data_IF_558737660679
#
_entry.id   IF_558737660679
#
_cell.length_a   1.000
_cell.length_b   1.000
_cell.length_c   1.000
_cell.angle_alpha   90.00
_cell.angle_beta   90.00
_cell.angle_gamma   90.00
#
_symmetry.space_group_name_H-M   'P 1'
#
loop_
_entity.id
_entity.type
_entity.pdbx_description
1 polymer ?
#
# COMPACT_ATOMS: atom_id res chain seq x y z
N UNK A 1 -18.84 4.72 -0.53
CA UNK A 1 -18.82 3.77 0.09
C UNK A 1 -20.14 2.96 0.33
N UNK A 2 -20.85 3.21 0.69
CA UNK A 2 -22.31 2.67 1.21
C UNK A 2 -22.66 1.86 -0.45
N UNK A 3 -22.31 2.68 -1.12
CA UNK A 3 -23.16 1.78 -2.35
C UNK A 3 -22.26 0.75 -2.75
N UNK A 4 -20.61 0.89 -2.55
CA UNK A 4 -20.15 -0.76 -2.53
C UNK A 4 -20.44 -1.69 -1.35
N UNK A 5 -20.93 -1.13 -0.23
CA UNK A 5 -21.11 -1.87 0.69
C UNK A 5 -22.42 -2.72 0.27
N UNK A 6 -23.31 -1.84 0.06
CA UNK A 6 -24.29 -2.67 -0.99
C UNK A 6 -24.65 -3.60 -1.64
N UNK A 7 -23.50 -3.26 -2.81
CA UNK A 7 -23.00 -4.52 -3.67
C UNK A 7 -22.08 -5.73 -3.41
N UNK A 8 -21.27 -5.41 -2.52
CA UNK A 8 -20.06 -6.11 -2.04
C UNK A 8 -19.95 -7.07 -0.71
N UNK A 9 -20.83 -6.34 0.07
CA UNK A 9 -20.93 -6.94 1.65
C UNK A 9 -19.80 -6.64 2.55
N UNK A 10 -18.91 -5.56 2.40
CA UNK A 10 -18.01 -5.00 2.73
C UNK A 10 -17.63 -3.78 2.82
N UNK A 11 -17.18 -2.90 3.39
CA UNK A 11 -17.21 -1.48 3.34
C UNK A 11 -15.47 -0.99 2.83
N UNK A 12 -15.32 0.00 2.09
CA UNK A 12 -14.29 0.55 1.80
C UNK A 12 -13.53 1.13 2.57
N UNK A 13 -12.26 0.60 2.25
CA UNK A 13 -11.09 1.69 3.66
C UNK A 13 -9.89 2.35 2.54
N UNK A 14 -8.94 2.99 3.19
CA UNK A 14 -8.38 3.40 2.80
C UNK A 14 -7.10 2.43 1.66
N UNK A 15 -7.20 1.26 2.02
CA UNK A 15 -6.20 0.05 1.85
C UNK A 15 -6.53 -0.02 0.20
N UNK A 16 -7.32 0.05 -0.54
CA UNK A 16 -7.51 -0.36 -1.77
C UNK A 16 -7.06 0.45 -2.65
N UNK A 17 -7.73 2.07 -2.23
CA UNK A 17 -6.99 2.87 -2.84
C UNK A 17 -5.40 3.41 -2.77
N UNK A 18 -4.61 3.31 -1.60
CA UNK A 18 -3.46 3.34 -1.39
C UNK A 18 -2.93 2.29 -2.34
N UNK A 19 -3.01 1.06 -1.98
CA UNK A 19 -2.73 -0.20 -2.86
C UNK A 19 -2.52 0.34 -4.49
N UNK A 20 -3.49 0.69 -5.14
CA UNK A 20 -3.82 0.68 -6.56
C UNK A 20 -2.83 1.82 -6.94
N UNK A 21 -2.94 3.43 -6.37
CA UNK A 21 -1.76 4.23 -5.97
C UNK A 21 -0.16 3.83 -5.57
N UNK A 22 0.13 2.71 -5.45
CA UNK A 22 1.41 2.46 -4.77
C UNK A 22 2.04 1.78 -6.08
N UNK A 23 0.60 0.18 -6.71
CA UNK A 23 0.97 -0.27 -7.85
C UNK A 23 1.37 0.52 -8.98
N UNK A 24 0.58 1.61 -9.40
CA UNK A 24 0.97 2.97 -10.67
C UNK A 24 2.49 3.41 -10.01
N UNK A 25 2.83 3.60 -8.76
CA UNK A 25 3.99 4.40 -8.92
C UNK A 25 5.09 3.22 -8.83
N UNK A 26 4.79 2.27 -8.57
CA UNK A 26 5.75 1.01 -8.92
C UNK A 26 6.16 0.69 -10.38
N UNK A 27 5.23 0.60 -10.94
CA UNK A 27 5.19 0.33 -12.31
C UNK A 27 5.76 1.91 -12.88
N UNK A 28 5.77 2.88 -12.31
CA UNK A 28 6.46 4.03 -13.09
C UNK A 28 8.08 3.73 -12.68
N UNK A 29 8.45 3.19 -11.35
CA UNK A 29 9.47 3.44 -10.77
C UNK A 29 10.11 2.19 -10.39
N UNK A 30 9.95 1.22 -11.47
CA UNK A 30 10.54 -0.24 -11.13
C UNK A 30 11.89 -0.60 -10.28
N UNK A 31 12.74 -0.01 -10.05
CA UNK A 31 13.82 -0.31 -9.36
C UNK A 31 13.22 -0.36 -8.04
N UNK A 32 12.47 0.34 -7.51
CA UNK A 32 11.35 0.38 -5.78
C UNK A 32 11.04 -1.06 -5.79
N UNK A 33 10.67 -1.77 -6.96
CA UNK A 33 9.88 -3.11 -6.90
C UNK A 33 10.78 -4.46 -7.51
N UNK A 34 11.93 -4.05 -6.45
CA UNK A 34 13.00 -5.29 -6.94
C UNK A 34 13.65 -5.81 -5.34
N UNK A 35 14.56 -6.67 -5.76
CA UNK A 35 15.00 -7.56 -5.02
C UNK A 35 16.56 -7.66 -4.94
N UNK A 36 17.68 -7.29 -3.81
CA UNK A 36 18.91 -7.60 -4.05
C UNK A 36 19.29 -9.17 -3.77
N UNK A 37 19.77 -10.10 -4.75
CA UNK A 37 19.99 -11.13 -4.68
C UNK A 37 21.94 -11.47 -4.61
N UNK A 38 22.64 -11.16 -3.48
CA UNK A 38 24.08 -10.88 -3.32
C UNK A 38 24.16 -9.75 -3.72
N UNK A 39 24.85 -9.52 -4.99
CA UNK A 39 25.48 -8.41 -6.04
C UNK A 39 24.56 -7.86 -7.03
N UNK A 40 23.84 -8.90 -7.49
CA UNK A 40 23.07 -8.61 -8.24
C UNK A 40 21.41 -7.94 -7.92
N UNK A 41 20.46 -6.81 -8.46
CA UNK A 41 19.30 -6.51 -8.41
C UNK A 41 18.51 -7.17 -9.49
N UNK A 42 17.86 -7.83 -9.14
CA UNK A 42 15.99 -8.35 -9.47
C UNK A 42 15.15 -7.32 -9.36
N UNK A 43 15.18 -6.57 -11.02
CA UNK A 43 13.53 -6.02 -11.22
C UNK A 43 12.37 -6.77 -11.22
N UNK A 44 11.42 -6.65 -10.38
CA UNK A 44 10.09 -7.18 -11.11
C UNK A 44 9.50 -6.11 -12.12
N UNK A 45 8.93 -6.75 -12.72
CA UNK A 45 7.76 -6.52 -14.19
C UNK A 45 6.49 -6.63 -13.49
N UNK A 46 6.09 -6.92 -12.73
CA UNK A 46 4.51 -7.60 -11.77
C UNK A 46 4.76 -7.56 -10.45
N UNK A 47 3.40 -7.01 -9.97
CA UNK A 47 3.21 -6.43 -8.36
C UNK A 47 2.52 -7.39 -8.11
N UNK A 48 3.02 -7.58 -6.93
CA UNK A 48 3.03 -8.87 -5.55
C UNK A 48 2.56 -7.88 -4.25
N UNK A 49 1.91 -6.94 -3.82
CA UNK A 49 1.56 -6.52 -2.92
C UNK A 49 1.45 -6.89 -1.57
N UNK A 50 2.58 -7.42 -0.85
CA UNK A 50 2.11 -7.42 0.36
C UNK A 50 1.59 -6.58 1.45
N UNK A 51 0.20 -7.10 2.17
CA UNK A 51 -0.64 -6.07 3.11
C UNK A 51 -0.43 -6.33 4.87
N UNK A 52 0.62 -5.93 5.73
CA UNK A 52 0.83 -6.39 6.54
C UNK A 52 -0.42 -5.99 7.06
N UNK A 53 -1.19 -7.66 8.17
CA UNK A 53 -2.33 -7.63 8.34
C UNK A 53 -1.96 -7.53 9.97
N UNK A 54 -2.45 -7.30 11.11
CA UNK A 54 -2.31 -7.78 12.43
C UNK A 54 -3.52 -8.35 12.94
N UNK A 55 -3.19 -9.46 14.03
CA UNK A 55 -4.12 -10.45 14.11
C UNK A 55 -3.54 -10.80 15.42
N UNK A 56 -4.44 -11.71 17.00
CA UNK A 56 -3.97 -11.36 18.71
C UNK A 56 -2.98 -12.00 18.48
N UNK A 57 -2.23 -13.10 17.71
CA UNK A 57 -0.55 -13.45 18.01
C UNK A 57 0.31 -12.38 17.65
N UNK A 58 0.25 -11.70 16.94
CA UNK A 58 1.24 -10.88 15.80
C UNK A 58 0.40 -10.53 14.61
N UNK A 59 2.01 -10.22 14.08
CA UNK A 59 1.40 -9.67 12.45
C UNK A 59 2.05 -10.66 11.25
N UNK A 60 0.96 -10.73 10.51
CA UNK A 60 1.44 -12.01 9.18
C UNK A 60 1.35 -10.89 7.61
N UNK A 61 1.76 -10.71 7.07
CA UNK A 61 1.74 -10.54 5.64
C UNK A 61 1.38 -11.19 4.10
N UNK A 62 0.01 -11.12 4.00
CA UNK A 62 -0.51 -11.67 2.92
C UNK A 62 -0.22 -10.90 1.68
N UNK A 63 -0.24 -11.82 0.99
CA UNK A 63 0.27 -11.68 -0.59
C UNK A 63 -1.09 -11.52 -1.62
N UNK A 64 -0.95 -10.37 -2.14
CA UNK A 64 -2.31 -9.75 -3.19
C UNK A 64 -1.36 -10.38 -4.57
N UNK A 65 -1.67 -11.29 -5.33
CA UNK A 65 -1.03 -11.38 -6.28
C UNK A 65 -1.20 -10.62 -7.61
N UNK A 66 -0.49 -9.82 -8.51
CA UNK A 66 -0.65 -9.35 -9.77
C UNK A 66 -2.01 -7.87 -9.77
N UNK A 67 -1.48 -7.37 -8.45
CA UNK A 67 -1.69 -5.81 -8.18
C UNK A 67 -1.90 -4.98 -9.70
N UNK A 68 -0.58 -4.92 -10.13
CA UNK A 68 -0.85 -4.62 -11.54
C UNK A 68 -1.59 -4.57 -12.82
N UNK A 69 -2.44 -6.29 -12.42
CA UNK A 69 -3.44 -6.63 -13.75
C UNK A 69 -5.07 -6.12 -12.75
N UNK A 70 -5.27 -5.65 -11.90
CA UNK A 70 -6.26 -5.56 -11.24
C UNK A 70 -6.96 -4.29 -10.96
N UNK A 71 -8.16 -3.71 -11.36
CA UNK A 71 -9.07 -2.87 -11.29
C UNK A 71 -8.97 -2.53 -9.35
N UNK A 72 -9.69 -1.41 -9.23
CA UNK A 72 -9.99 -0.92 -7.79
C UNK A 72 -10.61 -1.92 -6.79
N UNK A 73 -11.69 -2.33 -7.66
CA UNK A 73 -12.79 -3.23 -6.45
C UNK A 73 -11.78 -4.46 -6.54
N UNK A 74 -11.26 -5.25 -7.61
CA UNK A 74 -10.61 -6.35 -7.28
C UNK A 74 -9.33 -6.25 -6.77
N UNK A 75 -8.80 -5.08 -6.34
CA UNK A 75 -7.73 -4.69 -5.04
C UNK A 75 -8.85 -4.62 -3.94
N UNK A 76 -9.91 -4.46 -3.79
CA UNK A 76 -10.60 -4.54 -2.56
C UNK A 76 -11.14 -5.72 -2.00
N UNK A 77 -11.46 -6.30 -3.02
CA UNK A 77 -12.21 -7.63 -2.71
C UNK A 77 -11.22 -8.28 -2.25
N UNK A 78 -10.32 -8.42 -2.79
CA UNK A 78 -8.64 -8.89 -2.24
C UNK A 78 -7.69 -8.78 -1.14
N UNK A 79 -7.96 -7.62 -0.81
CA UNK A 79 -7.46 -7.41 0.40
C UNK A 79 -8.66 -7.95 1.25
N UNK A 80 -10.03 -7.31 1.11
CA UNK A 80 -10.62 -8.08 2.73
C UNK A 80 -10.65 -9.08 2.44
N UNK A 81 -10.53 -10.37 1.52
CA UNK A 81 -10.45 -11.72 1.56
C UNK A 81 -9.51 -12.27 2.59
N UNK A 82 -8.12 -11.78 2.02
CA UNK A 82 -6.84 -11.52 2.40
C UNK A 82 -6.81 -11.84 4.44
N UNK A 83 -7.08 -10.50 4.42
CA UNK A 83 -7.30 -9.78 5.67
C UNK A 83 -8.14 -10.58 6.34
N UNK A 84 -9.58 -10.89 6.22
CA UNK A 84 -10.68 -11.87 6.65
C UNK A 84 -10.15 -13.52 7.15
N UNK A 85 -9.45 -13.73 6.40
CA UNK A 85 -8.68 -15.08 6.22
C UNK A 85 -6.91 -15.23 7.19
N UNK A 86 -6.41 -14.18 7.17
CA UNK A 86 -5.90 -13.77 7.54
C UNK A 86 -5.84 -13.74 9.55
N UNK A 87 -6.79 -13.14 10.28
CA UNK A 87 -7.52 -13.17 11.21
C UNK A 87 -7.97 -14.37 11.50
N UNK A 88 -8.22 -15.12 11.14
CA UNK A 88 -9.33 -16.43 10.64
C UNK A 88 -8.09 -17.09 10.62
N UNK A 89 -6.95 -17.56 11.00
CA UNK A 89 -5.83 -17.83 10.76
C UNK A 89 -6.25 -19.01 9.68
N UNK A 90 -6.55 -18.81 8.21
CA UNK A 90 -7.12 -19.70 7.17
C UNK A 90 -6.42 -19.46 5.85
N UNK A 91 -5.41 -18.57 6.28
CA UNK A 91 -4.25 -18.22 4.90
C UNK A 91 -3.77 -19.31 4.80
N UNK A 92 -3.46 -20.02 3.22
CA UNK A 92 -2.78 -20.85 2.65
C UNK A 92 -1.15 -20.36 2.89
N UNK A 93 -0.37 -21.70 2.79
CA UNK A 93 1.59 -20.60 2.66
C UNK A 93 1.70 -20.33 1.63
N UNK A 94 1.50 -20.66 0.78
CA UNK A 94 1.87 -19.77 -1.08
C UNK A 94 1.07 -18.57 -1.01
N UNK A 95 0.49 -18.05 0.08
CA UNK A 95 -0.50 -16.47 0.30
C UNK A 95 0.30 -15.72 0.90
N UNK A 96 1.42 -15.95 1.47
CA UNK A 96 2.26 -15.30 2.39
C UNK A 96 3.59 -15.01 1.94
N UNK A 97 3.85 -15.86 0.78
CA UNK A 97 4.77 -15.85 -0.03
C UNK A 97 5.13 -15.48 -1.58
N UNK A 98 6.41 -14.67 -2.09
CA UNK A 98 6.19 -13.84 -3.57
C UNK A 98 5.83 -12.48 -3.41
N UNK A 99 5.38 -11.80 -2.31
CA UNK A 99 5.16 -10.52 -2.33
C UNK A 99 6.51 -9.52 -2.94
N UNK A 100 6.11 -8.81 -3.67
CA UNK A 100 7.56 -7.62 -4.21
C UNK A 100 7.74 -6.17 -3.78
N UNK A 101 6.38 -6.36 -2.95
CA UNK A 101 6.20 -4.67 -2.21
C UNK A 101 5.76 -4.91 -1.24
N UNK A 102 5.77 -4.43 -0.04
CA UNK A 102 4.94 -4.13 1.18
C UNK A 102 4.29 -3.07 1.71
N UNK A 103 2.92 -2.89 1.92
CA UNK A 103 2.46 -1.47 2.58
C UNK A 103 1.83 -2.37 4.15
N UNK A 104 2.55 -1.33 5.46
CA UNK A 104 2.16 -1.61 6.52
C UNK A 104 1.25 -0.48 7.01
N UNK A 105 -0.13 -1.01 7.76
CA UNK A 105 -0.67 0.59 7.84
C UNK A 105 -0.76 0.89 9.81
N UNK A 106 -0.34 1.02 10.50
CA UNK A 106 -0.22 1.25 12.11
C UNK A 106 -1.42 2.29 12.30
N UNK A 107 -2.02 2.83 11.29
CA UNK A 107 -2.83 4.22 11.89
C UNK A 107 -3.57 3.81 12.30
N UNK A 108 -5.04 2.53 12.31
CA UNK A 108 -5.19 2.33 13.14
C UNK A 108 -5.13 1.91 14.44
N UNK A 109 -3.85 1.88 15.06
CA UNK A 109 -3.09 1.94 16.52
C UNK A 109 -3.18 3.23 16.53
N UNK A 110 -3.31 4.52 15.97
CA UNK A 110 -2.92 5.80 16.54
C UNK A 110 -1.54 6.20 15.85
N UNK A 111 -0.89 5.32 15.72
CA UNK A 111 0.29 5.79 14.61
C UNK A 111 0.33 7.35 13.75
N UNK A 112 1.52 8.04 14.46
CA UNK A 112 1.33 9.71 13.68
C UNK A 112 2.32 9.66 11.92
N UNK A 113 3.25 8.90 12.34
CA UNK A 113 4.73 8.30 11.62
C UNK A 113 5.38 7.46 11.97
N UNK A 114 5.75 6.35 11.18
CA UNK A 114 6.03 5.08 11.26
C UNK A 114 7.59 5.01 10.28
N UNK A 115 8.34 4.74 10.96
CA UNK A 115 9.19 3.76 10.53
C UNK A 115 9.49 2.04 10.37
N UNK A 116 8.76 1.71 9.09
CA UNK A 116 8.40 -0.03 9.14
C UNK A 116 10.14 -0.31 8.96
N UNK A 117 9.94 -1.93 8.88
CA UNK A 117 11.22 -2.76 8.80
C UNK A 117 10.45 -3.42 7.63
N UNK A 118 12.10 -3.45 6.49
CA UNK A 118 11.84 -4.01 5.05
C UNK A 118 11.36 -5.37 5.52
N UNK A 119 10.71 -5.79 4.60
CA UNK A 119 10.58 -7.15 4.43
C UNK A 119 10.81 -7.64 3.85
N UNK A 120 12.77 -8.19 4.07
CA UNK A 120 13.34 -8.95 2.92
C UNK A 120 12.70 -10.28 2.44
N UNK A 121 13.20 -10.77 0.62
CA UNK A 121 14.13 -10.20 0.38
C UNK A 121 13.52 -8.57 -0.42
N UNK A 122 12.65 -7.81 -0.39
CA UNK A 122 12.12 -6.79 -0.99
C UNK A 122 12.98 -5.50 -0.48
N UNK A 123 13.43 -4.88 -1.58
CA UNK A 123 14.04 -3.80 -0.85
C UNK A 123 13.34 -2.74 -0.52
N UNK A 124 12.20 -2.37 -0.37
CA UNK A 124 11.05 -1.23 0.35
C UNK A 124 9.88 -1.78 1.06
N UNK A 125 9.36 -1.19 1.71
CA UNK A 125 8.59 -1.52 2.64
C UNK A 125 7.46 0.57 2.92
N UNK A 126 6.15 0.59 2.67
CA UNK A 126 5.84 1.68 2.67
C UNK A 126 4.68 1.87 3.93
N UNK A 127 4.67 2.66 4.52
CA UNK A 127 3.94 3.01 5.84
C UNK A 127 2.61 3.85 5.40
N UNK A 128 1.58 3.63 5.95
CA UNK A 128 0.32 4.26 6.20
C UNK A 128 0.03 4.92 7.25
N UNK A 129 -0.12 5.87 8.02
CA UNK A 129 -0.22 6.24 9.31
C UNK A 129 -1.79 6.60 9.26
N UNK A 130 -2.32 7.53 10.36
CA UNK A 130 -3.31 7.94 10.67
C UNK A 130 -3.65 8.93 10.25
N UNK A 131 -4.86 8.97 9.84
CA UNK A 131 -5.71 9.78 8.99
C UNK A 131 -6.32 10.87 9.78
N UNK A 132 -6.20 12.13 9.88
CA UNK A 132 -6.77 13.14 10.74
C UNK A 132 -6.80 14.41 9.95
N UNK A 133 -8.13 15.16 10.59
CA UNK A 133 -7.89 16.36 10.27
C UNK A 133 -7.14 17.48 10.78
N UNK A 134 -6.15 18.02 10.00
CA UNK A 134 -5.36 18.97 10.03
C UNK A 134 -5.59 20.79 9.37
N UNK A 135 -4.74 21.82 9.92
CA UNK A 135 -5.10 22.69 8.97
C UNK A 135 -4.05 22.50 7.78
N UNK A 136 -4.11 23.46 6.95
CA UNK A 136 -3.43 23.22 5.76
C UNK A 136 -3.61 24.16 4.95
N UNK A 137 -2.62 25.10 4.17
CA UNK A 137 -2.62 25.85 3.24
C UNK A 137 -3.07 25.16 1.96
N UNK A 138 -4.57 25.80 1.48
CA UNK A 138 -4.43 25.46 -0.07
C UNK A 138 -4.80 26.88 -0.55
N UNK A 139 -4.71 27.38 -2.06
CA UNK A 139 -4.74 28.38 -2.31
C UNK A 139 -4.37 29.79 -1.75
N UNK A 140 -3.30 29.99 -0.76
CA UNK A 140 -3.20 30.93 0.17
C UNK A 140 -4.14 30.96 1.70
N UNK A 141 -5.20 30.22 1.50
CA UNK A 141 -6.14 29.88 2.48
C UNK A 141 -5.94 28.92 3.64
N UNK A 142 -6.17 29.23 5.13
CA UNK A 142 -6.32 27.61 6.15
C UNK A 142 -7.32 27.20 5.68
N UNK A 143 -7.12 25.64 5.66
CA UNK A 143 -8.63 24.69 5.74
C UNK A 143 -8.18 23.90 6.19
N UNK A 144 -9.53 23.04 6.96
CA UNK A 144 -9.27 21.58 7.24
C UNK A 144 -9.44 20.65 6.17
N UNK A 145 -8.27 19.94 6.66
CA UNK A 145 -8.33 18.50 5.47
C UNK A 145 -8.01 17.52 6.24
N UNK A 146 -8.55 16.22 5.83
CA UNK A 146 -8.14 14.72 6.23
C UNK A 146 -6.28 14.67 5.97
N UNK A 147 -5.86 14.40 6.65
CA UNK A 147 -4.34 14.09 6.36
C UNK A 147 -3.99 13.18 6.24
N UNK A 148 -2.31 12.70 6.08
CA UNK A 148 -1.74 11.35 6.50
C UNK A 148 -0.17 11.53 6.10
N UNK A 149 0.27 11.10 6.92
CA UNK A 149 1.66 10.57 6.69
C UNK A 149 1.92 9.27 5.86
N UNK A 150 2.66 9.56 4.98
CA UNK A 150 3.19 8.00 4.20
C UNK A 150 4.20 7.71 4.14
N UNK A 151 5.25 6.92 4.72
CA UNK A 151 6.95 6.72 4.93
C UNK A 151 7.14 5.51 4.21
N UNK A 152 8.26 5.34 4.35
CA UNK A 152 8.83 4.71 3.43
C UNK A 152 10.68 4.54 4.05
N UNK A 153 10.46 2.71 4.19
CA UNK A 153 11.93 2.54 4.56
C UNK A 153 12.66 1.98 3.17
N UNK A 154 13.72 1.88 2.89
CA UNK A 154 14.25 1.51 1.87
C UNK A 154 15.78 0.77 2.10
N UNK A 155 16.41 -0.37 0.94
CA UNK A 155 17.72 -0.45 0.65
C UNK A 155 18.67 0.69 0.26
N UNK A 156 19.13 1.45 1.04
CA UNK A 156 20.20 2.28 0.39
C UNK A 156 21.19 1.75 -0.65
N UNK A 157 21.19 0.45 -0.74
CA UNK A 157 22.37 -0.44 -1.95
C UNK A 157 21.58 -0.02 -3.00
N UNK A 158 20.68 -0.31 -2.76
CA UNK A 158 19.40 -0.15 -4.57
C UNK A 158 18.96 1.37 -5.03
N UNK A 159 18.53 1.46 -3.91
CA UNK A 159 17.76 3.23 -3.89
C UNK A 159 17.84 4.27 -3.59
N UNK A 160 18.20 5.11 -3.78
CA UNK A 160 18.89 6.21 -3.24
C UNK A 160 17.90 7.31 -3.09
N UNK A 161 18.18 8.15 -2.22
CA UNK A 161 17.31 9.22 -1.59
C UNK A 161 16.40 10.08 -2.49
N UNK A 162 17.22 10.31 -3.33
CA UNK A 162 16.10 10.72 -4.53
C UNK A 162 15.36 10.24 -5.75
N UNK A 163 15.80 8.74 -5.81
CA UNK A 163 14.26 8.32 -6.09
C UNK A 163 13.39 7.46 -4.91
N UNK A 164 13.47 7.32 -3.68
CA UNK A 164 12.82 7.42 -2.84
C UNK A 164 11.70 8.37 -2.95
N UNK A 165 11.95 9.56 -2.77
CA UNK A 165 11.26 11.17 -2.96
C UNK A 165 10.36 10.81 -3.86
N UNK A 166 10.81 10.63 -5.40
CA UNK A 166 10.03 10.70 -6.75
C UNK A 166 8.71 9.79 -6.53
N UNK A 167 9.26 8.64 -5.92
CA UNK A 167 8.48 7.56 -5.60
C UNK A 167 7.51 7.85 -5.18
N UNK A 168 7.59 8.75 -3.86
CA UNK A 168 6.61 9.16 -2.77
C UNK A 168 5.84 10.24 -3.17
N UNK A 169 6.51 10.89 -3.79
CA UNK A 169 5.96 12.26 -4.43
C UNK A 169 4.76 11.48 -5.67
N UNK A 170 4.97 10.25 -6.61
CA UNK A 170 4.11 9.66 -7.65
C UNK A 170 3.14 9.14 -6.38
N UNK A 171 3.27 8.27 -5.92
CA UNK A 171 1.96 8.03 -4.64
C UNK A 171 1.49 9.25 -4.05
N UNK A 172 1.50 10.41 -3.75
CA UNK A 172 1.03 11.45 -3.16
C UNK A 172 0.27 11.92 -4.00
N UNK A 173 0.83 12.01 -5.70
CA UNK A 173 0.05 12.58 -6.57
C UNK A 173 -1.13 11.78 -6.81
N UNK A 174 -0.81 10.44 -7.31
CA UNK A 174 -2.02 9.31 -8.20
C UNK A 174 -3.20 9.38 -6.69
N UNK A 175 -2.87 9.39 -5.30
CA UNK A 175 -4.24 9.91 -4.18
C UNK A 175 -4.55 10.74 -4.26
N UNK A 176 -4.17 12.11 -4.83
CA UNK A 176 -4.66 13.36 -4.87
C UNK A 176 -5.27 13.59 -5.92
N UNK A 177 -5.04 13.34 -7.01
CA UNK A 177 -5.37 13.60 -8.59
C UNK A 177 -6.32 12.73 -9.30
N UNK A 178 -6.54 11.53 -8.71
CA UNK A 178 -7.05 10.08 -9.19
C UNK A 178 -8.25 10.17 -9.40
N UNK A 179 -8.95 10.05 -10.21
CA UNK A 179 -10.90 9.58 -10.36
C UNK A 179 -10.79 8.31 -9.83
N UNK A 180 -10.81 8.06 -8.79
CA UNK A 180 -11.31 6.48 -8.09
C UNK A 180 -12.90 6.23 -8.93
N UNK A 181 -13.49 6.68 -9.18
CA UNK A 181 -15.40 6.47 -9.11
C UNK A 181 -14.91 5.84 -10.58
N UNK A 182 -14.02 6.14 -11.57
CA UNK A 182 -14.26 5.76 -12.81
C UNK A 182 -13.63 4.08 -12.27
N UNK A 183 -12.46 3.72 -11.45
CA UNK A 183 -12.05 2.63 -11.59
C UNK A 183 -12.88 1.71 -10.91
N UNK A 184 -14.34 2.57 -9.89
CA UNK A 184 -15.22 1.49 -9.33
C UNK A 184 -16.57 1.21 -9.72
N UNK A 185 -16.05 1.89 -11.39
CA UNK A 185 -17.98 1.29 -12.24
C UNK A 185 -19.11 1.64 -11.41
N UNK A 186 -19.04 2.83 -10.73
CA UNK A 186 -20.08 3.43 -9.70
C UNK A 186 -21.25 4.67 -11.02
#
# INVERSE_FOLDING_TARGET
>A
KEAVKAREGFSLTYMPFLTRAVTEALLANPMVNSELRGEEIAVKHFVNMGIAVSYDEGLIVPVLKGTDTMNLLGIARGINDLATRARAKKLQPDEVHGGTFTITNPGPFGSLISVPIINQPQTAILGFDSVEKRPVVIDDTIAIRHMVYISMSWDHRVIDGALASQFLARVKQNLETWDFAEDLAL
#
